data_IF_693321937425
#
_entry.id   IF_693321937425
#
_cell.length_a   1.000
_cell.length_b   1.000
_cell.length_c   1.000
_cell.angle_alpha   90.00
_cell.angle_beta   90.00
_cell.angle_gamma   90.00
#
_symmetry.space_group_name_H-M   'P 1'
#
loop_
_entity.id
_entity.type
_entity.pdbx_description
1 polymer ?
#
# COMPACT_ATOMS: atom_id res chain seq x y z
N UNK A 1 -43.35 27.86 -29.01
CA UNK A 1 -41.92 27.80 -28.26
C UNK A 1 -41.81 27.47 -27.15
N UNK A 2 -42.31 26.30 -26.41
CA UNK A 2 -42.32 26.04 -24.59
C UNK A 2 -41.95 24.91 -24.55
N UNK A 3 -41.25 24.13 -25.08
CA UNK A 3 -40.69 22.60 -25.31
C UNK A 3 -39.09 22.58 -25.00
N UNK A 4 -38.55 23.69 -25.58
CA UNK A 4 -37.09 23.59 -25.66
C UNK A 4 -36.19 23.80 -24.50
N UNK A 5 -36.76 23.75 -23.29
CA UNK A 5 -35.96 24.18 -22.20
C UNK A 5 -36.18 22.97 -21.32
N UNK A 6 -36.59 22.02 -21.50
CA UNK A 6 -36.38 20.73 -20.83
C UNK A 6 -35.40 19.59 -20.58
N UNK A 7 -34.64 20.05 -22.04
CA UNK A 7 -33.69 19.00 -22.53
C UNK A 7 -32.37 19.35 -22.02
N UNK A 8 -31.87 20.56 -21.42
CA UNK A 8 -30.93 21.01 -20.69
C UNK A 8 -30.17 20.46 -19.43
N UNK A 9 -31.23 20.02 -18.81
CA UNK A 9 -31.35 19.52 -17.56
C UNK A 9 -30.80 18.02 -17.05
N UNK A 10 -31.22 16.93 -18.14
CA UNK A 10 -30.99 15.80 -18.49
C UNK A 10 -29.40 15.20 -18.72
N UNK A 11 -28.78 15.92 -19.19
CA UNK A 11 -27.40 15.43 -19.55
C UNK A 11 -26.24 15.72 -18.57
N UNK A 12 -26.79 16.74 -17.17
CA UNK A 12 -25.18 16.38 -16.27
C UNK A 12 -25.20 15.04 -15.46
N UNK A 13 -25.88 14.15 -15.38
CA UNK A 13 -25.71 13.03 -14.83
C UNK A 13 -24.95 11.66 -15.01
N UNK A 14 -24.47 11.80 -16.59
CA UNK A 14 -23.62 10.61 -17.37
C UNK A 14 -21.89 10.95 -16.63
N UNK A 15 -21.32 11.06 -16.17
CA UNK A 15 -19.53 11.54 -15.52
C UNK A 15 -18.89 10.67 -14.91
N UNK A 16 -19.41 10.70 -13.72
CA UNK A 16 -18.59 10.71 -12.11
C UNK A 16 -17.99 9.32 -12.29
N UNK A 17 -17.62 8.72 -13.20
CA UNK A 17 -16.56 7.52 -13.42
C UNK A 17 -15.04 8.13 -12.57
N UNK A 18 -15.29 7.97 -11.54
CA UNK A 18 -14.08 8.02 -10.35
C UNK A 18 -13.10 7.17 -11.22
N UNK A 19 -11.60 7.31 -11.42
CA UNK A 19 -11.08 6.44 -11.88
C UNK A 19 -10.45 6.05 -10.62
N UNK A 20 -11.02 4.50 -10.00
CA UNK A 20 -10.25 3.62 -9.12
C UNK A 20 -9.17 3.64 -9.20
N UNK A 21 -8.22 3.81 -8.59
CA UNK A 21 -6.75 3.00 -8.31
C UNK A 21 -6.53 1.73 -9.24
N UNK A 22 -5.80 1.49 -9.58
CA UNK A 22 -5.03 0.33 -10.05
C UNK A 22 -5.15 -0.82 -9.20
N UNK A 23 -6.35 -1.76 -9.51
CA UNK A 23 -6.49 -2.95 -8.26
C UNK A 23 -5.25 -3.85 -8.40
N UNK A 24 -4.90 -4.58 -7.53
CA UNK A 24 -3.73 -5.62 -6.99
C UNK A 24 -3.90 -6.68 -7.88
N UNK A 25 -5.10 -6.80 -7.81
CA UNK A 25 -5.30 -8.31 -8.41
C UNK A 25 -5.02 -8.42 -10.02
N UNK A 26 -4.93 -6.80 -11.01
CA UNK A 26 -4.47 -6.76 -12.09
C UNK A 26 -2.93 -7.51 -12.40
N UNK A 27 -2.17 -7.88 -11.35
CA UNK A 27 -0.97 -8.10 -10.82
C UNK A 27 -0.73 -9.64 -10.99
N UNK A 28 -1.73 -10.47 -10.94
CA UNK A 28 -1.87 -12.14 -10.16
C UNK A 28 -1.26 -12.64 -10.90
N UNK A 29 -0.68 -12.57 -12.14
CA UNK A 29 0.03 -13.35 -13.26
C UNK A 29 1.61 -13.51 -13.06
N UNK A 30 1.66 -12.09 -12.39
CA UNK A 30 2.95 -11.46 -12.18
C UNK A 30 4.11 -12.56 -11.60
N UNK A 31 5.21 -12.91 -11.52
CA UNK A 31 6.39 -13.23 -10.86
C UNK A 31 7.72 -13.23 -10.36
N UNK A 32 8.23 -13.32 -9.44
CA UNK A 32 8.26 -14.16 -8.58
C UNK A 32 6.83 -13.65 -7.48
N UNK A 33 5.76 -14.77 -7.13
CA UNK A 33 4.82 -14.08 -5.94
C UNK A 33 5.22 -13.82 -5.10
N UNK A 34 4.90 -13.21 -4.41
CA UNK A 34 5.81 -12.11 -2.98
C UNK A 34 4.75 -13.05 -2.17
N UNK A 35 5.61 -13.25 -1.49
CA UNK A 35 5.36 -14.21 0.38
C UNK A 35 6.55 -12.80 1.26
N UNK A 36 5.47 -12.19 1.70
CA UNK A 36 6.06 -11.48 2.88
C UNK A 36 6.89 -11.81 3.85
N UNK A 37 6.73 -13.49 4.35
CA UNK A 37 7.20 -13.56 5.13
C UNK A 37 8.76 -14.16 4.86
N UNK A 38 8.98 -14.27 3.48
CA UNK A 38 10.38 -15.16 2.77
C UNK A 38 11.20 -13.77 2.67
N UNK A 39 10.43 -12.62 2.17
CA UNK A 39 10.79 -11.58 1.82
C UNK A 39 11.22 -10.23 2.01
N UNK A 40 10.43 -10.23 2.95
CA UNK A 40 10.78 -9.31 4.80
C UNK A 40 11.51 -10.12 5.63
N UNK A 41 12.57 -10.89 5.52
CA UNK A 41 13.10 -12.04 6.33
C UNK A 41 14.60 -11.73 6.67
N UNK A 42 15.67 -10.84 7.04
CA UNK A 42 17.01 -10.14 7.46
C UNK A 42 17.06 -8.55 6.89
N UNK A 43 17.86 -7.81 6.88
CA UNK A 43 18.13 -6.65 6.48
C UNK A 43 17.54 -6.49 4.70
N UNK A 44 16.85 -5.42 4.62
CA UNK A 44 16.00 -5.37 3.26
C UNK A 44 16.44 -3.80 3.32
N UNK A 45 17.15 -3.28 2.03
CA UNK A 45 17.49 -1.78 1.65
C UNK A 45 16.65 -1.59 0.25
N UNK A 46 15.48 -0.34 0.24
CA UNK A 46 14.91 0.37 -0.36
C UNK A 46 14.59 1.27 -1.00
N UNK A 47 14.03 2.05 -1.81
CA UNK A 47 13.51 3.46 -2.42
C UNK A 47 12.47 3.58 -2.45
N UNK A 48 12.02 4.75 -2.21
CA UNK A 48 10.67 4.87 -2.75
C UNK A 48 10.23 6.66 -2.50
N UNK A 49 9.07 6.90 -2.67
CA UNK A 49 8.59 7.92 -2.91
C UNK A 49 7.24 8.42 -2.95
N UNK A 50 6.80 9.84 -2.45
CA UNK A 50 5.77 9.96 -2.04
C UNK A 50 4.71 11.38 -3.32
N UNK A 51 3.70 10.84 -3.51
CA UNK A 51 3.21 11.84 -4.82
C UNK A 51 1.98 12.41 -3.65
N UNK A 52 1.42 13.59 -4.55
CA UNK A 52 0.44 14.07 -4.38
C UNK A 52 -0.56 13.55 -5.40
N UNK A 53 -2.08 14.20 -4.85
CA UNK A 53 -2.96 14.35 -5.72
C UNK A 53 -3.10 14.61 -7.68
N UNK A 54 -2.05 15.27 -8.30
CA UNK A 54 -1.57 15.60 -9.49
C UNK A 54 -0.33 14.56 -9.62
N UNK A 55 0.34 13.65 -9.30
CA UNK A 55 1.45 12.60 -9.14
C UNK A 55 2.41 13.35 -8.89
N UNK A 56 2.72 14.72 -8.79
CA UNK A 56 4.13 15.36 -8.70
C UNK A 56 4.78 14.52 -7.72
N UNK A 57 5.61 13.77 -7.84
CA UNK A 57 6.86 13.42 -6.71
C UNK A 57 7.10 14.57 -5.42
N UNK A 58 6.54 14.60 -4.43
CA UNK A 58 7.02 16.14 -3.18
C UNK A 58 8.25 15.41 -2.08
N UNK A 59 8.21 14.54 -2.21
CA UNK A 59 9.14 12.95 -1.17
C UNK A 59 9.85 12.04 -1.67
N UNK A 60 11.56 11.85 -1.26
CA UNK A 60 12.02 10.95 -1.70
C UNK A 60 12.69 10.07 -0.34
N UNK A 61 12.57 8.84 -0.61
CA UNK A 61 13.09 8.31 1.01
C UNK A 61 13.70 6.99 0.22
N UNK A 62 14.97 6.57 1.31
CA UNK A 62 15.69 5.23 1.10
C UNK A 62 15.44 4.85 2.42
N UNK A 63 14.92 3.48 2.79
CA UNK A 63 14.65 2.71 3.62
C UNK A 63 15.85 2.04 4.29
N UNK A 64 16.08 1.38 5.24
CA UNK A 64 17.00 0.01 6.04
C UNK A 64 16.05 -0.72 6.73
N UNK A 65 15.45 -2.31 6.48
CA UNK A 65 14.40 -2.57 7.33
C UNK A 65 15.26 -3.85 7.99
N UNK A 66 15.78 -3.89 9.48
CA UNK A 66 15.49 -5.05 9.82
C UNK A 66 14.49 -5.66 10.56
N UNK A 67 14.32 -6.47 9.40
CA UNK A 67 12.90 -7.46 9.63
C UNK A 67 13.11 -8.97 9.75
N UNK A 68 12.18 -9.39 10.91
CA UNK A 68 11.93 -10.96 11.41
C UNK A 68 10.69 -11.87 11.05
N UNK A 69 10.35 -12.84 11.14
CA UNK A 69 9.02 -13.57 11.03
C UNK A 69 9.29 -14.65 11.81
N UNK A 70 8.12 -14.76 12.93
CA UNK A 70 7.73 -15.73 13.39
C UNK A 70 6.87 -16.27 13.55
N UNK A 71 6.69 -17.80 14.60
CA UNK A 71 5.21 -18.08 14.39
C UNK A 71 4.26 -18.26 15.31
N UNK A 72 3.68 -17.71 15.87
CA UNK A 72 2.98 -17.42 16.74
C UNK A 72 0.93 -17.94 16.69
N UNK A 73 0.78 -19.03 17.68
CA UNK A 73 -0.11 -19.75 17.40
C UNK A 73 -0.77 -20.28 16.18
N UNK A 74 0.37 -20.67 15.26
CA UNK A 74 0.15 -21.17 14.15
C UNK A 74 0.06 -20.43 13.26
N UNK A 75 0.33 -19.07 13.21
CA UNK A 75 0.01 -17.83 12.44
C UNK A 75 1.60 -17.28 11.97
N UNK A 76 1.85 -16.70 10.51
CA UNK A 76 3.15 -15.98 10.72
C UNK A 76 2.73 -14.21 11.50
N UNK A 77 4.22 -13.82 12.08
CA UNK A 77 3.85 -12.54 12.58
C UNK A 77 4.92 -12.09 12.49
N UNK A 78 5.18 -11.19 11.56
CA UNK A 78 6.69 -9.90 11.06
C UNK A 78 6.60 -8.88 12.22
N UNK A 79 7.68 -8.48 12.32
CA UNK A 79 8.07 -7.22 12.62
C UNK A 79 9.07 -6.45 11.97
N UNK A 80 8.63 -5.34 11.22
CA UNK A 80 9.46 -4.84 10.36
C UNK A 80 10.38 -3.37 10.69
N UNK A 81 11.44 -3.61 11.36
CA UNK A 81 11.88 -2.20 12.14
C UNK A 81 12.77 -1.54 11.20
N UNK A 82 12.27 -0.04 10.15
CA UNK A 82 12.17 0.63 9.06
C UNK A 82 12.65 1.86 9.84
N UNK A 83 14.12 1.82 8.88
CA UNK A 83 14.79 3.50 9.24
C UNK A 83 14.64 4.02 8.19
N UNK A 84 14.38 5.11 8.33
CA UNK A 84 13.89 6.16 6.62
C UNK A 84 14.74 7.30 6.69
N UNK A 85 15.62 7.35 5.57
CA UNK A 85 16.48 8.96 4.87
C UNK A 85 15.88 9.91 4.17
N UNK A 86 15.31 10.56 4.47
CA UNK A 86 14.68 11.73 3.62
C UNK A 86 15.04 12.71 2.71
N UNK A 87 14.80 13.10 1.24
CA UNK A 87 15.73 13.62 0.24
C UNK A 87 15.47 15.12 0.98
N UNK A 88 14.56 15.70 2.43
CA UNK A 88 15.33 17.13 2.61
C UNK A 88 15.80 16.92 4.08
N UNK A 89 16.55 15.65 4.20
CA UNK A 89 17.83 15.70 5.16
C UNK A 89 17.28 14.93 6.83
N UNK A 90 15.60 14.79 6.61
CA UNK A 90 15.28 14.41 8.07
C UNK A 90 15.13 12.87 8.03
N UNK A 91 15.03 12.18 9.37
CA UNK A 91 14.98 10.44 9.29
C UNK A 91 14.01 10.61 10.67
N UNK A 92 13.40 9.46 9.88
CA UNK A 92 12.42 8.85 11.40
C UNK A 92 12.17 7.36 11.14
N UNK A 93 11.72 6.55 11.98
CA UNK A 93 11.89 5.42 12.44
C UNK A 93 10.10 4.73 12.43
N UNK A 94 9.76 3.57 11.71
CA UNK A 94 8.64 2.86 12.01
C UNK A 94 8.90 1.80 12.50
N UNK A 95 8.24 1.33 13.27
CA UNK A 95 8.01 -0.34 13.95
C UNK A 95 6.97 -1.01 13.22
N UNK A 96 6.75 -1.76 12.21
CA UNK A 96 5.40 -2.79 12.15
C UNK A 96 5.41 -4.05 12.62
N UNK A 97 4.33 -4.17 13.15
CA UNK A 97 3.41 -5.66 13.64
C UNK A 97 3.16 -6.58 12.03
N UNK A 98 3.31 -7.30 11.61
CA UNK A 98 2.26 -7.66 10.42
C UNK A 98 2.16 -9.09 10.73
N UNK A 99 0.74 -9.11 10.78
CA UNK A 99 -0.10 -10.48 10.78
C UNK A 99 -0.61 -11.40 9.59
N UNK A 100 0.11 -12.41 8.99
CA UNK A 100 -0.68 -13.33 8.35
C UNK A 100 -1.80 -13.59 8.00
N UNK A 101 -2.98 -12.94 7.59
CA UNK A 101 -4.40 -13.53 7.41
C UNK A 101 -4.49 -14.63 6.78
N UNK A 102 -4.15 -14.96 5.86
CA UNK A 102 -3.97 -15.79 4.70
C UNK A 102 -3.26 -15.78 3.32
N UNK A 103 -3.36 -16.42 2.49
CA UNK A 103 -2.44 -16.74 1.25
C UNK A 103 -1.79 -15.33 0.62
N UNK A 104 -2.81 -14.52 0.76
CA UNK A 104 -3.11 -13.41 0.04
C UNK A 104 -3.28 -11.88 0.62
N UNK A 105 -3.54 -11.64 2.18
CA UNK A 105 -4.30 -11.26 3.19
C UNK A 105 -3.40 -10.83 4.20
N UNK A 106 -3.11 -9.90 4.85
CA UNK A 106 -2.15 -9.07 6.24
C UNK A 106 -2.95 -8.16 6.85
N UNK A 107 -2.72 -8.28 7.92
CA UNK A 107 -3.02 -7.10 8.51
C UNK A 107 -1.65 -6.57 9.46
N UNK A 108 -1.78 -5.15 9.85
CA UNK A 108 -0.30 -4.36 9.82
C UNK A 108 -0.50 -3.31 10.50
N UNK A 109 -0.05 -3.29 12.43
CA UNK A 109 -0.34 -2.36 12.95
C UNK A 109 1.39 -1.41 13.26
N UNK A 110 1.41 -0.55 13.33
CA UNK A 110 2.24 0.57 13.53
C UNK A 110 1.96 1.35 14.51
N UNK A 111 2.63 2.28 15.61
CA UNK A 111 2.28 2.94 16.98
C UNK A 111 2.28 4.33 16.14
N UNK A 112 2.32 4.57 15.19
CA UNK A 112 2.20 6.28 14.31
C UNK A 112 0.98 5.82 13.37
N UNK A 113 0.33 4.81 13.25
CA UNK A 113 -0.93 4.52 12.47
C UNK A 113 -1.71 4.28 13.33
N UNK A 114 -2.96 5.60 12.93
CA UNK A 114 -4.71 4.78 13.76
C UNK A 114 -4.99 3.71 13.38
N UNK A 115 -5.28 2.64 13.71
CA UNK A 115 -5.77 1.53 13.41
C UNK A 115 -5.29 0.41 12.43
N UNK A 116 -5.66 -0.28 12.08
CA UNK A 116 -5.00 -1.31 11.31
C UNK A 116 -5.08 -1.60 9.62
N UNK A 117 -3.98 -1.26 9.04
CA UNK A 117 -3.73 -1.35 7.80
C UNK A 117 -4.02 -2.66 7.38
N UNK A 118 -4.78 -3.05 6.68
CA UNK A 118 -5.08 -4.07 5.11
C UNK A 118 -4.22 -4.20 4.17
N UNK A 119 -3.23 -5.29 4.26
CA UNK A 119 -2.74 -5.60 2.90
C UNK A 119 -3.34 -6.88 2.18
N UNK A 120 -3.55 -6.52 0.99
CA UNK A 120 -3.65 -7.49 -0.18
C UNK A 120 -2.57 -7.70 -1.29
N UNK A 121 -2.31 -8.89 -1.43
CA UNK A 121 -1.11 -9.53 -2.42
C UNK A 121 -1.46 -10.32 -3.64
N UNK A 122 -1.26 -10.07 -4.88
CA UNK A 122 -1.52 -10.66 -5.64
C UNK A 122 0.10 -10.90 -6.76
N UNK A 123 0.14 -11.89 -6.87
CA UNK A 123 1.15 -12.12 -8.14
C UNK A 123 2.62 -11.14 -7.04
N UNK A 124 3.36 -10.52 -7.64
CA UNK A 124 4.46 -9.93 -7.06
C UNK A 124 4.27 -8.32 -6.20
N UNK A 125 2.46 -8.26 -6.48
CA UNK A 125 2.48 -6.56 -6.04
C UNK A 125 1.76 -6.80 -4.45
N UNK A 126 2.00 -6.03 -3.78
CA UNK A 126 0.68 -5.79 -2.31
C UNK A 126 0.34 -4.42 -2.35
N UNK A 127 -0.89 -4.02 -1.91
CA UNK A 127 -1.22 -2.93 -1.65
C UNK A 127 -2.13 -2.97 -0.23
N UNK A 128 -1.31 -2.38 0.90
CA UNK A 128 -1.80 -1.65 1.51
C UNK A 128 -3.46 -0.72 1.50
N UNK A 129 -3.56 -0.80 2.71
CA UNK A 129 -5.45 0.26 2.72
C UNK A 129 -5.67 0.71 4.19
#
# INVERSE_FOLDING_TARGET
MKTLWLACLACGLLGLGGCSGVPVERYRAEQPRLDLATYFNGRIDGWGMFQDRSGAVIKRFHVLIDAQWEQRDGVDVGTLDEHFSWSDGSTSRRVWTITRVDSSRYIGVADDVVGEAQGEAAGNALRWR
#
